data_IF_705173762834
#
_entry.id   IF_705173762834
#
_cell.length_a   1.000
_cell.length_b   1.000
_cell.length_c   1.000
_cell.angle_alpha   90.00
_cell.angle_beta   90.00
_cell.angle_gamma   90.00
#
_symmetry.space_group_name_H-M   'P 1'
#
loop_
_entity.id
_entity.type
_entity.pdbx_description
1 polymer ?
#
# COMPACT_ATOMS: atom_id res chain seq x y z
N UNK A 1 -4.01 25.66 -22.98
CA UNK A 1 -4.51 24.34 -22.45
C UNK A 1 -4.65 24.04 -20.24
N UNK A 2 -5.31 23.74 -19.92
CA UNK A 2 -5.04 24.07 -18.52
C UNK A 2 -4.53 22.70 -18.48
N UNK A 3 -3.43 22.77 -17.87
CA UNK A 3 -2.74 21.18 -17.03
C UNK A 3 -3.95 21.18 -15.52
N UNK A 4 -4.57 19.95 -15.97
CA UNK A 4 -5.62 19.50 -14.82
C UNK A 4 -4.50 18.48 -13.69
N UNK A 5 -3.86 19.14 -12.55
CA UNK A 5 -3.14 18.33 -11.95
C UNK A 5 -3.87 18.01 -10.55
N UNK A 6 -3.72 16.77 -10.30
CA UNK A 6 -4.38 16.53 -9.14
C UNK A 6 -3.24 16.23 -7.35
N UNK A 7 -1.96 16.34 -7.70
CA UNK A 7 -1.21 16.78 -6.93
C UNK A 7 0.05 17.39 -7.62
N UNK A 8 0.52 18.73 -6.83
CA UNK A 8 1.65 19.58 -7.24
C UNK A 8 2.75 19.19 -6.49
N UNK A 9 3.40 18.14 -5.97
CA UNK A 9 4.08 17.96 -5.17
C UNK A 9 5.44 18.52 -5.24
N UNK A 10 5.75 19.29 -3.90
CA UNK A 10 7.36 19.63 -3.93
C UNK A 10 7.87 18.86 -3.00
N UNK A 11 8.75 18.11 -3.36
CA UNK A 11 9.34 17.41 -1.98
C UNK A 11 10.95 17.19 -1.68
N UNK A 12 11.32 17.38 -0.17
CA UNK A 12 12.42 17.48 0.05
C UNK A 12 13.37 16.58 0.85
N UNK A 13 14.63 16.72 0.40
CA UNK A 13 15.45 15.07 0.92
C UNK A 13 16.37 15.61 1.98
N UNK A 14 16.62 14.55 2.93
CA UNK A 14 18.20 14.83 3.47
C UNK A 14 19.06 13.25 2.93
N UNK A 15 20.13 13.58 1.67
CA UNK A 15 20.67 12.33 1.21
C UNK A 15 19.02 11.67 0.62
N UNK A 16 18.69 9.92 0.46
CA UNK A 16 17.76 9.72 -0.18
C UNK A 16 16.65 9.87 0.79
N UNK A 17 16.57 9.84 1.98
CA UNK A 17 15.76 10.53 3.05
C UNK A 17 14.30 11.01 2.81
N UNK A 18 13.25 11.35 2.43
CA UNK A 18 12.00 12.05 2.32
C UNK A 18 12.27 12.85 3.48
N UNK A 19 12.09 14.04 3.76
CA UNK A 19 11.92 14.79 5.08
C UNK A 19 10.99 15.66 5.06
N UNK A 20 10.54 16.30 3.41
CA UNK A 20 8.97 16.79 3.57
C UNK A 20 8.54 16.62 1.98
N UNK A 21 6.97 16.81 2.17
CA UNK A 21 6.13 17.11 1.12
C UNK A 21 5.37 18.12 0.97
N UNK A 22 5.08 18.87 -0.16
CA UNK A 22 4.12 19.86 -0.32
C UNK A 22 3.71 20.27 -1.03
N UNK A 23 2.11 20.11 -1.35
CA UNK A 23 1.16 20.13 -2.08
C UNK A 23 0.85 21.52 -2.72
N UNK A 24 0.74 21.96 -3.32
CA UNK A 24 0.27 23.31 -4.21
C UNK A 24 -0.57 23.14 -4.74
N UNK A 25 -1.23 21.50 -4.77
CA UNK A 25 -2.85 21.62 -5.64
C UNK A 25 -3.93 22.12 -4.67
N UNK A 26 -4.85 22.96 -4.91
CA UNK A 26 -5.84 23.43 -4.10
C UNK A 26 -7.11 22.46 -4.70
N UNK A 27 -6.99 22.41 -5.41
CA UNK A 27 -8.38 21.41 -6.45
C UNK A 27 -7.89 20.24 -7.02
N UNK A 28 -8.47 19.25 -6.15
CA UNK A 28 -8.12 17.76 -7.37
C UNK A 28 -8.69 17.32 -8.38
N UNK A 29 -8.01 17.13 -9.30
CA UNK A 29 -9.20 17.58 -10.91
C UNK A 29 -10.35 16.05 -10.46
N UNK A 30 -9.91 15.01 -9.42
CA UNK A 30 -10.67 13.98 -9.09
C UNK A 30 -10.29 13.53 -7.84
N UNK A 31 -11.56 14.03 -7.08
CA UNK A 31 -12.06 13.53 -6.12
C UNK A 31 -12.24 12.19 -5.50
N UNK A 32 -11.14 10.99 -5.43
CA UNK A 32 -11.59 9.83 -4.99
C UNK A 32 -10.34 9.41 -3.96
N UNK A 33 -10.11 10.32 -3.45
CA UNK A 33 -9.41 9.73 -2.27
C UNK A 33 -7.78 9.12 -2.21
N UNK A 34 -7.04 9.12 -3.31
CA UNK A 34 -5.67 8.67 -3.36
C UNK A 34 -5.22 9.70 -4.02
N UNK A 35 -5.29 11.10 -4.17
CA UNK A 35 -4.68 12.13 -3.78
C UNK A 35 -3.46 12.11 -2.85
N UNK A 36 -2.55 12.73 -2.74
CA UNK A 36 -1.16 13.18 -1.51
C UNK A 36 -2.36 14.11 -0.48
N UNK A 37 -2.70 13.88 0.56
CA UNK A 37 -3.19 14.66 1.31
C UNK A 37 -1.94 16.04 2.62
N UNK A 38 -1.64 16.69 2.07
CA UNK A 38 -0.84 17.24 2.73
C UNK A 38 -1.41 17.98 4.01
N UNK A 39 -1.25 16.98 5.11
CA UNK A 39 -1.67 17.36 6.29
C UNK A 39 -1.08 18.43 7.26
N UNK A 40 0.13 18.25 6.57
CA UNK A 40 1.31 18.91 8.05
C UNK A 40 1.97 19.67 7.18
N UNK A 41 2.67 20.88 7.72
CA UNK A 41 3.62 22.14 7.38
C UNK A 41 4.73 22.22 8.45
N UNK A 42 5.06 21.17 8.49
CA UNK A 42 6.39 21.06 9.19
C UNK A 42 8.31 20.88 8.60
N UNK A 43 9.01 20.93 9.26
CA UNK A 43 10.30 21.37 8.55
C UNK A 43 10.69 19.85 8.19
N UNK A 44 10.22 18.75 9.27
CA UNK A 44 10.58 16.88 9.15
C UNK A 44 9.50 16.57 9.76
N UNK A 45 8.63 15.84 8.20
CA UNK A 45 7.33 14.97 8.18
C UNK A 45 7.72 13.84 8.57
N UNK A 46 8.77 13.66 8.32
CA UNK A 46 8.94 11.88 8.19
C UNK A 46 10.36 12.03 8.50
N UNK A 47 10.75 10.76 9.57
CA UNK A 47 11.89 10.20 10.11
C UNK A 47 12.11 8.67 10.07
N UNK A 48 13.44 8.25 9.87
CA UNK A 48 14.09 7.29 9.65
C UNK A 48 14.66 6.90 10.86
N UNK A 49 14.86 5.35 11.02
CA UNK A 49 15.89 5.20 11.69
C UNK A 49 17.27 4.36 11.03
N UNK A 50 18.46 4.40 11.60
CA UNK A 50 19.59 3.71 10.84
C UNK A 50 19.88 3.23 10.14
N UNK A 51 19.20 2.17 9.71
CA UNK A 51 18.45 1.17 9.11
C UNK A 51 18.19 1.76 7.39
N UNK A 52 17.80 3.24 7.55
CA UNK A 52 17.09 3.34 6.73
C UNK A 52 15.15 3.38 7.01
N UNK A 53 14.33 2.51 8.05
CA UNK A 53 13.34 2.40 7.51
C UNK A 53 12.80 3.26 8.37
N UNK A 54 11.51 3.69 7.24
CA UNK A 54 10.32 4.93 7.31
C UNK A 54 10.13 5.04 9.44
N UNK A 55 10.15 5.88 10.31
CA UNK A 55 9.61 5.73 11.63
C UNK A 55 8.46 6.78 11.93
N UNK A 56 8.75 7.35 10.83
CA UNK A 56 7.38 8.76 11.48
C UNK A 56 6.89 8.89 10.03
N UNK A 57 5.55 9.31 9.45
CA UNK A 57 4.96 9.79 8.47
C UNK A 57 3.93 10.86 9.28
N UNK A 58 3.89 12.05 9.25
CA UNK A 58 2.75 13.10 10.22
C UNK A 58 1.57 13.10 8.80
N UNK A 59 2.22 13.46 7.54
CA UNK A 59 0.87 13.27 6.50
C UNK A 59 -0.24 12.36 6.19
N UNK A 60 0.33 11.27 7.35
CA UNK A 60 -0.52 10.11 7.79
C UNK A 60 -0.71 9.53 9.04
N UNK A 61 -0.98 11.11 10.45
CA UNK A 61 -1.07 10.49 11.39
C UNK A 61 -0.64 9.69 12.00
N UNK A 62 0.87 9.11 11.32
CA UNK A 62 1.66 7.80 12.06
C UNK A 62 2.84 8.31 12.94
N UNK A 63 2.76 8.07 14.21
CA UNK A 63 3.95 9.08 15.14
C UNK A 63 4.74 7.84 15.54
N UNK A 64 4.68 6.51 14.95
CA UNK A 64 5.85 5.60 15.43
C UNK A 64 5.38 4.53 14.26
N UNK A 65 6.54 4.11 13.91
CA UNK A 65 6.71 2.79 13.30
C UNK A 65 7.66 2.08 14.00
N UNK A 66 7.18 0.66 14.66
CA UNK A 66 8.23 -0.24 14.78
C UNK A 66 8.74 -1.23 14.06
N UNK A 67 9.85 -1.98 14.03
CA UNK A 67 10.40 -2.87 13.27
C UNK A 67 11.00 -3.92 13.89
N UNK A 68 10.91 -5.04 13.43
CA UNK A 68 11.48 -6.18 13.42
C UNK A 68 12.56 -6.96 13.50
N UNK A 69 13.49 -7.55 13.55
CA UNK A 69 14.88 -8.38 13.24
C UNK A 69 14.99 -8.34 11.97
N UNK A 70 14.44 -8.33 10.88
CA UNK A 70 14.10 -8.39 9.30
C UNK A 70 13.64 -7.17 8.74
N UNK A 71 13.66 -5.75 9.61
CA UNK A 71 13.14 -4.47 8.94
C UNK A 71 11.75 -4.74 8.25
N UNK A 72 11.11 -5.24 8.74
CA UNK A 72 9.92 -5.56 8.13
C UNK A 72 8.98 -4.92 9.57
N UNK A 73 7.92 -4.01 8.90
CA UNK A 73 6.91 -3.12 10.05
C UNK A 73 6.16 -3.98 11.17
N UNK A 74 6.72 -4.14 12.25
CA UNK A 74 5.87 -4.97 13.37
C UNK A 74 4.65 -4.23 13.90
N UNK A 75 4.98 -2.96 14.07
CA UNK A 75 3.31 -2.04 14.94
C UNK A 75 3.36 -0.39 14.09
N UNK A 76 2.55 -0.03 13.83
CA UNK A 76 2.00 0.95 13.19
C UNK A 76 1.07 2.28 14.31
N UNK A 77 1.27 3.00 14.87
CA UNK A 77 0.82 3.74 15.61
C UNK A 77 0.59 5.27 15.40
N UNK A 78 -0.79 5.41 15.23
CA UNK A 78 -1.25 6.64 14.60
C UNK A 78 -1.61 7.60 16.32
N UNK A 79 -1.90 9.01 15.58
CA UNK A 79 -1.99 10.15 16.85
C UNK A 79 -3.58 9.64 17.38
N UNK A 80 -4.11 9.09 16.91
CA UNK A 80 -5.49 8.91 17.48
C UNK A 80 -5.63 7.87 18.03
N UNK A 81 -4.77 7.04 18.78
CA UNK A 81 -4.45 6.23 19.32
C UNK A 81 -4.47 4.94 18.86
N UNK A 82 -5.08 4.73 17.32
CA UNK A 82 -5.50 3.36 16.72
C UNK A 82 -4.05 2.85 16.57
N UNK A 83 -3.73 1.66 15.71
CA UNK A 83 -2.61 0.95 15.48
C UNK A 83 -2.71 -0.45 14.50
N UNK A 84 -2.17 -0.62 13.90
CA UNK A 84 -1.79 -1.90 12.70
C UNK A 84 -0.88 -2.52 13.48
N UNK A 85 -0.92 -3.42 14.00
CA UNK A 85 0.29 -4.90 14.48
C UNK A 85 0.40 -6.20 13.12
N UNK A 86 1.57 -6.07 13.08
CA UNK A 86 1.79 -7.04 11.94
C UNK A 86 2.80 -8.74 12.51
N UNK A 87 2.41 -9.57 11.92
CA UNK A 87 3.10 -11.23 12.38
C UNK A 87 3.54 -11.62 11.12
N UNK A 88 4.49 -11.76 11.17
CA UNK A 88 5.62 -12.27 10.04
C UNK A 88 6.56 -13.80 10.84
N UNK A 89 6.47 -14.96 9.67
CA UNK A 89 7.45 -15.93 9.97
C UNK A 89 8.94 -15.93 10.05
N UNK A 90 9.89 -16.00 10.20
CA UNK A 90 11.08 -16.48 10.13
C UNK A 90 11.55 -16.32 9.01
N UNK A 91 10.97 -15.91 7.53
CA UNK A 91 11.07 -15.83 6.16
C UNK A 91 10.61 -14.95 5.81
N UNK A 92 10.03 -14.04 6.56
CA UNK A 92 9.43 -12.93 6.46
C UNK A 92 7.95 -12.35 5.70
N UNK A 93 7.75 -13.56 5.83
CA UNK A 93 6.10 -14.19 5.18
C UNK A 93 5.02 -13.50 5.96
N UNK A 94 3.77 -12.50 5.85
CA UNK A 94 3.14 -12.12 6.74
C UNK A 94 2.03 -13.46 6.57
N UNK A 95 1.81 -13.58 8.49
CA UNK A 95 1.01 -14.50 8.99
C UNK A 95 -0.25 -13.67 9.42
N UNK A 96 -0.15 -12.40 10.17
CA UNK A 96 -1.53 -11.78 10.70
C UNK A 96 -1.04 -10.73 10.91
N UNK A 97 -2.16 -9.76 10.09
CA UNK A 97 -2.12 -7.94 10.53
C UNK A 97 -3.43 -8.28 11.86
N UNK A 98 -3.45 -7.19 12.63
CA UNK A 98 -4.21 -6.83 13.80
C UNK A 98 -4.43 -5.32 13.48
N UNK A 99 -6.09 -5.06 12.99
CA UNK A 99 -6.16 -3.34 13.16
C UNK A 99 -6.69 -3.30 14.58
N UNK A 100 -6.13 -2.21 15.23
CA UNK A 100 -6.96 -1.22 16.50
C UNK A 100 -7.68 -0.04 16.07
N UNK A 101 -9.07 -0.24 15.67
CA UNK A 101 -9.38 1.15 15.45
C UNK A 101 -10.13 1.78 15.81
N UNK A 102 -10.23 2.60 16.54
CA UNK A 102 -11.26 3.37 17.08
C UNK A 102 -12.05 2.48 18.67
N UNK A 103 -10.87 1.60 19.01
CA UNK A 103 -11.33 0.87 20.24
C UNK A 103 -12.01 -0.80 19.95
N UNK A 104 -12.32 -0.98 18.58
CA UNK A 104 -12.78 -2.42 17.97
C UNK A 104 -11.31 -2.75 17.12
N UNK A 105 -11.43 -4.19 17.38
CA UNK A 105 -9.81 -4.74 16.54
C UNK A 105 -10.51 -5.78 15.34
N UNK A 106 -10.07 -5.83 14.43
CA UNK A 106 -10.24 -6.71 13.24
C UNK A 106 -8.91 -7.58 13.23
N UNK A 107 -8.82 -8.96 13.56
CA UNK A 107 -7.35 -9.41 12.85
C UNK A 107 -7.85 -10.05 11.23
N UNK A 108 -6.59 -10.02 10.49
CA UNK A 108 -6.52 -10.96 9.61
C UNK A 108 -5.10 -11.51 9.55
N UNK A 109 -6.03 -13.34 9.25
CA UNK A 109 -4.49 -14.45 9.18
C UNK A 109 -4.80 -15.11 7.77
N UNK A 110 -3.31 -15.49 7.63
CA UNK A 110 -2.91 -15.66 6.25
C UNK A 110 -2.05 -16.58 6.20
N UNK A 111 -2.97 -18.09 5.48
CA UNK A 111 -2.86 -19.34 6.08
C UNK A 111 -2.62 -20.06 4.51
N UNK A 112 -1.18 -19.83 3.99
CA UNK A 112 -0.92 -20.03 2.83
C UNK A 112 -1.87 -19.14 1.84
N UNK A 113 -2.65 -19.29 0.82
CA UNK A 113 -3.54 -18.71 0.26
C UNK A 113 -5.34 -18.71 0.56
N UNK A 114 -4.87 -18.99 1.72
CA UNK A 114 -6.33 -19.00 2.72
C UNK A 114 -6.32 -17.47 3.76
N UNK A 115 -7.19 -16.66 3.46
CA UNK A 115 -6.83 -15.50 4.18
C UNK A 115 -8.68 -15.48 4.98
N UNK A 116 -8.23 -15.21 6.71
CA UNK A 116 -9.24 -15.50 7.75
C UNK A 116 -9.70 -14.08 8.11
N UNK A 117 -10.66 -13.94 8.50
CA UNK A 117 -11.06 -12.35 9.17
C UNK A 117 -11.89 -12.82 10.75
N UNK A 118 -10.82 -12.22 11.79
CA UNK A 118 -11.13 -12.70 13.12
C UNK A 118 -12.03 -14.29 13.19
N UNK A 119 -10.83 -15.39 12.96
CA UNK A 119 -11.16 -16.55 12.61
C UNK A 119 -11.94 -16.94 11.96
N UNK A 120 -12.89 -16.34 10.95
CA UNK A 120 -13.55 -16.90 10.19
C UNK A 120 -12.76 -17.17 8.68
N UNK A 121 -12.70 -17.95 7.90
CA UNK A 121 -11.88 -17.71 6.42
C UNK A 121 -13.07 -17.14 5.35
N UNK A 122 -12.48 -16.42 4.87
CA UNK A 122 -13.41 -15.76 3.68
C UNK A 122 -12.49 -15.68 2.30
N UNK A 123 -11.79 -15.88 2.17
CA UNK A 123 -11.23 -15.94 0.79
C UNK A 123 -9.79 -16.68 0.56
N UNK A 124 -10.21 -18.01 -0.32
CA UNK A 124 -9.42 -18.58 -0.79
C UNK A 124 -8.23 -18.34 -2.22
N UNK A 125 -7.20 -17.69 -2.25
CA UNK A 125 -6.95 -17.06 -3.29
C UNK A 125 -6.36 -18.37 -4.03
N UNK A 126 -6.49 -17.52 -5.93
CA UNK A 126 -6.01 -19.03 -6.61
C UNK A 126 -5.04 -17.46 -7.78
N UNK A 127 -4.73 -18.27 -8.30
CA UNK A 127 -3.75 -17.61 -9.67
C UNK A 127 -4.85 -16.75 -10.44
N UNK A 128 -5.71 -17.42 -10.68
CA UNK A 128 -6.83 -16.17 -11.54
C UNK A 128 -7.78 -15.80 -10.71
N UNK A 129 -7.67 -15.29 -9.82
CA UNK A 129 -8.54 -14.63 -9.01
C UNK A 129 -8.56 -15.21 -6.95
N UNK A 130 -9.90 -15.45 -6.93
CA UNK A 130 -10.18 -15.89 -5.49
C UNK A 130 -11.57 -16.63 -5.59
N UNK A 131 -12.00 -17.59 -4.32
CA UNK A 131 -13.26 -18.10 -4.12
C UNK A 131 -13.59 -17.93 -2.99
N UNK A 132 -14.87 -17.07 -2.57
CA UNK A 132 -15.39 -16.80 -1.71
C UNK A 132 -15.49 -17.79 -0.61
N UNK A 133 -15.17 -18.00 0.40
CA UNK A 133 -15.49 -19.42 1.40
C UNK A 133 -16.59 -18.95 1.92
N UNK A 134 -16.90 -17.60 2.24
CA UNK A 134 -18.81 -17.27 3.00
C UNK A 134 -19.73 -17.68 2.36
N UNK A 135 -19.68 -18.13 0.62
CA UNK A 135 -20.86 -18.11 -0.18
C UNK A 135 -20.51 -18.95 -1.03
N UNK A 136 -19.14 -19.78 -1.24
CA UNK A 136 -19.07 -20.69 -2.14
C UNK A 136 -18.65 -20.03 -3.49
N UNK A 137 -18.61 -19.05 -3.66
CA UNK A 137 -18.68 -18.37 -5.03
C UNK A 137 -17.49 -18.19 -5.79
N UNK A 138 -16.96 -18.50 -6.92
CA UNK A 138 -15.51 -17.88 -7.36
C UNK A 138 -16.09 -16.62 -8.08
N UNK A 139 -14.65 -16.29 -8.21
CA UNK A 139 -14.10 -14.69 -8.52
C UNK A 139 -13.19 -14.51 -9.18
N UNK A 140 -12.74 -13.90 -10.71
CA UNK A 140 -12.05 -13.70 -12.01
C UNK A 140 -11.60 -12.31 -12.04
N UNK A 141 -10.36 -12.27 -11.79
CA UNK A 141 -9.51 -10.95 -11.84
C UNK A 141 -8.93 -11.04 -13.70
N UNK A 142 -9.67 -9.48 -14.52
CA UNK A 142 -8.77 -9.13 -15.17
C UNK A 142 -8.20 -8.46 -15.08
N UNK A 143 -6.66 -8.78 -15.26
CA UNK A 143 -5.66 -8.36 -15.65
C UNK A 143 -5.22 -7.24 -16.50
N UNK A 144 -4.39 -6.39 -15.93
CA UNK A 144 -3.66 -5.56 -17.29
C UNK A 144 -2.24 -6.16 -17.50
N UNK A 145 -1.28 -5.60 -18.53
CA UNK A 145 -0.16 -6.34 -18.66
C UNK A 145 1.12 -6.39 -17.57
N UNK A 146 0.97 -5.68 -16.46
CA UNK A 146 1.66 -5.27 -15.42
C UNK A 146 0.91 -6.45 -14.26
N UNK A 147 -0.07 -7.05 -14.66
CA UNK A 147 -0.68 -7.81 -13.51
C UNK A 147 -1.92 -7.14 -12.41
N UNK A 148 -1.70 -5.37 -13.06
CA UNK A 148 -3.44 -4.99 -12.26
C UNK A 148 -4.32 -5.45 -12.37
N UNK A 149 -4.98 -5.40 -11.63
CA UNK A 149 -6.51 -6.02 -11.14
C UNK A 149 -7.54 -4.74 -11.58
N UNK A 150 -7.79 -5.29 -13.21
CA UNK A 150 -8.55 -3.90 -13.43
C UNK A 150 -9.96 -4.40 -13.74
N UNK A 151 -10.70 -5.57 -13.16
CA UNK A 151 -12.02 -5.85 -13.06
C UNK A 151 -12.13 -7.06 -12.15
N UNK A 152 -12.84 -7.56 -11.26
CA UNK A 152 -13.74 -8.52 -10.94
C UNK A 152 -14.75 -8.68 -10.94
N UNK A 153 -14.84 -10.12 -11.71
CA UNK A 153 -16.13 -10.57 -11.85
C UNK A 153 -16.55 -11.87 -11.19
N UNK A 154 -17.59 -12.30 -11.40
CA UNK A 154 -17.90 -13.33 -10.30
C UNK A 154 -18.08 -14.57 -11.63
N UNK A 155 -18.50 -15.71 -11.60
CA UNK A 155 -19.01 -16.80 -12.18
C UNK A 155 -19.65 -16.54 -13.08
N UNK A 156 -20.98 -15.48 -12.44
CA UNK A 156 -22.13 -15.74 -13.56
C UNK A 156 -21.66 -14.25 -14.94
N UNK A 157 -20.26 -13.67 -14.59
CA UNK A 157 -19.92 -12.89 -15.64
C UNK A 157 -20.30 -11.15 -15.06
N UNK A 158 -20.85 -11.14 -13.66
CA UNK A 158 -20.88 -9.81 -13.58
C UNK A 158 -19.82 -9.41 -12.37
N UNK A 159 -19.53 -8.08 -13.29
CA UNK A 159 -18.80 -7.00 -12.59
C UNK A 159 -19.18 -6.17 -11.48
N UNK A 160 -18.21 -6.77 -10.19
CA UNK A 160 -18.70 -6.44 -8.78
C UNK A 160 -17.80 -5.55 -8.56
N UNK A 161 -16.41 -4.94 -9.75
CA UNK A 161 -15.35 -4.09 -8.94
C UNK A 161 -14.68 -3.81 -10.44
N UNK A 162 -14.83 -2.40 -10.48
CA UNK A 162 -13.32 -2.17 -11.81
C UNK A 162 -12.78 -1.00 -10.85
N UNK A 163 -11.26 -0.82 -11.18
CA UNK A 163 -10.24 -0.07 -10.61
C UNK A 163 -9.24 0.66 -11.99
N UNK A 164 -9.15 1.70 -11.73
CA UNK A 164 -8.77 2.81 -12.69
C UNK A 164 -7.24 2.98 -11.97
N UNK A 165 -5.57 2.69 -12.20
CA UNK A 165 -4.61 3.09 -11.39
C UNK A 165 -4.17 4.45 -11.93
N UNK A 166 -3.58 5.45 -11.29
CA UNK A 166 -2.19 6.59 -11.95
C UNK A 166 -1.11 4.97 -11.85
N UNK A 167 -0.14 5.51 -12.85
CA UNK A 167 1.21 5.39 -12.69
C UNK A 167 1.65 4.16 -11.93
N UNK A 168 1.91 5.08 -11.14
CA UNK A 168 2.51 4.59 -9.74
C UNK A 168 1.52 3.59 -8.72
N UNK A 169 0.27 3.36 -9.56
CA UNK A 169 -1.01 2.61 -8.74
C UNK A 169 -1.73 3.28 -7.70
N UNK A 170 -1.56 4.20 -7.46
CA UNK A 170 -2.75 4.30 -7.03
C UNK A 170 -3.89 4.98 -7.26
N UNK A 171 -5.42 4.57 -6.87
CA UNK A 171 -6.30 4.30 -7.48
C UNK A 171 -7.11 5.38 -7.41
N UNK A 172 -7.61 5.78 -8.50
CA UNK A 172 -8.21 7.09 -8.89
C UNK A 172 -9.29 7.25 -8.93
N UNK A 173 -9.75 6.00 -9.63
CA UNK A 173 -11.35 5.56 -9.62
C UNK A 173 -11.36 3.97 -9.08
N UNK A 174 -12.63 3.57 -8.55
CA UNK A 174 -13.16 2.39 -7.89
C UNK A 174 -14.71 1.99 -8.30
N UNK A 175 -15.19 1.46 -8.76
CA UNK A 175 -16.89 0.65 -8.21
C UNK A 175 -16.59 -0.47 -7.74
N UNK A 176 -17.25 -0.67 -6.98
CA UNK A 176 -17.19 -1.76 -5.86
C UNK A 176 -15.65 -2.13 -4.58
N UNK A 177 -15.75 -2.77 -3.79
CA UNK A 177 -14.50 -2.88 -3.28
C UNK A 177 -14.40 -4.45 -2.53
N UNK A 178 -14.44 -5.40 -3.67
CA UNK A 178 -14.96 -6.89 -3.16
C UNK A 178 -13.76 -7.63 -2.79
N UNK A 179 -12.48 -6.80 -2.83
CA UNK A 179 -11.23 -7.87 -2.34
C UNK A 179 -10.17 -6.59 -2.43
N UNK A 180 -9.22 -6.74 -1.25
CA UNK A 180 -8.05 -5.65 -1.28
C UNK A 180 -6.84 -6.05 -2.62
N UNK A 181 -6.54 -7.17 -3.27
CA UNK A 181 -5.93 -6.75 -3.77
C UNK A 181 -5.78 -6.14 -5.17
N UNK A 182 -5.11 -5.50 -5.47
CA UNK A 182 -4.94 -4.14 -6.68
C UNK A 182 -4.14 -4.00 -7.95
N UNK A 183 -3.21 -3.02 -7.46
CA UNK A 183 -1.97 -2.99 -8.51
C UNK A 183 -1.09 -4.14 -8.26
N UNK A 184 -0.63 -4.87 -9.03
CA UNK A 184 0.03 -5.64 -9.59
C UNK A 184 -0.64 -6.65 -8.49
N UNK A 185 -1.75 -6.93 -8.33
CA UNK A 185 -1.99 -7.78 -7.51
C UNK A 185 -1.93 -7.99 -6.09
N UNK A 186 -1.55 -7.04 -5.54
CA UNK A 186 -0.46 -6.55 -4.12
C UNK A 186 -1.96 -6.16 -3.13
N UNK A 187 -1.95 -6.61 -2.09
CA UNK A 187 -2.64 -6.66 -1.14
C UNK A 187 -2.18 -4.53 -0.55
N UNK A 188 -3.71 -3.70 -0.59
CA UNK A 188 -3.83 -2.74 -0.37
C UNK A 188 -4.29 -2.67 0.87
N UNK A 189 -3.60 -2.28 2.19
CA UNK A 189 -4.20 -1.74 3.07
C UNK A 189 -4.78 -0.56 3.54
N UNK A 190 -5.99 -0.04 3.60
CA UNK A 190 -6.68 0.95 3.66
C UNK A 190 -7.11 1.51 5.34
N UNK A 191 -7.44 0.07 5.96
CA UNK A 191 -7.46 0.89 7.25
C UNK A 191 -6.67 1.77 8.00
N UNK A 192 -7.50 2.74 8.94
CA UNK A 192 -6.97 3.85 9.33
C UNK A 192 -6.38 4.50 8.43
N UNK A 193 -6.58 4.79 7.06
CA UNK A 193 -6.05 5.95 6.35
C UNK A 193 -4.16 5.59 5.69
N UNK A 194 -3.91 3.99 5.75
CA UNK A 194 -2.92 3.67 5.74
C UNK A 194 -2.22 3.70 4.25
N UNK A 195 -3.16 3.59 3.65
CA UNK A 195 -3.04 3.56 2.13
C UNK A 195 -1.59 2.61 1.69
N UNK A 196 -1.18 1.44 1.89
CA UNK A 196 0.05 0.97 1.32
C UNK A 196 -0.40 -0.39 1.10
N UNK A 197 0.30 -0.53 -0.38
CA UNK A 197 0.65 -1.99 -0.57
C UNK A 197 1.34 -2.56 0.53
N UNK A 198 0.97 -3.75 0.21
CA UNK A 198 2.39 -5.23 0.92
C UNK A 198 3.00 -5.57 -0.46
N UNK A 199 4.08 -5.39 -0.54
CA UNK A 199 5.15 -5.84 -1.38
C UNK A 199 5.93 -7.13 -0.47
N UNK A 200 5.63 -7.65 0.36
CA UNK A 200 5.95 -8.46 1.32
C UNK A 200 7.76 -8.17 1.85
N UNK A 201 8.56 -7.83 0.96
CA UNK A 201 9.80 -7.25 1.45
C UNK A 201 9.76 -6.13 2.31
N UNK A 202 8.82 -5.10 1.43
CA UNK A 202 8.19 -3.89 2.01
C UNK A 202 6.99 -3.33 1.58
N UNK A 203 6.86 -2.40 2.14
CA UNK A 203 5.49 -1.78 2.31
C UNK A 203 5.89 -0.28 1.01
N UNK A 204 4.60 -0.16 0.23
CA UNK A 204 4.75 0.66 -0.68
C UNK A 204 3.51 1.64 -0.67
N UNK A 205 4.06 3.28 -0.75
CA UNK A 205 3.17 4.11 -0.51
C UNK A 205 2.97 4.94 -2.12
N UNK A 206 1.77 4.45 -2.80
CA UNK A 206 1.55 5.19 -4.11
C UNK A 206 1.77 5.99 -4.83
N UNK A 207 0.91 6.96 -3.37
CA UNK A 207 0.68 8.13 -3.29
C UNK A 207 2.09 9.12 -3.63
N UNK A 208 3.15 8.54 -2.86
CA UNK A 208 4.49 9.38 -3.13
C UNK A 208 5.33 8.35 -4.10
N UNK A 209 4.87 7.30 -4.40
CA UNK A 209 5.47 6.55 -5.37
C UNK A 209 6.81 6.03 -4.40
N UNK A 210 6.75 5.45 -3.65
CA UNK A 210 8.05 5.04 -2.61
C UNK A 210 7.60 3.88 -1.85
N UNK A 211 9.15 3.08 -1.56
CA UNK A 211 9.31 2.17 -0.21
C UNK A 211 9.57 2.73 0.89
N UNK A 212 8.85 2.18 1.95
CA UNK A 212 8.52 2.90 3.00
C UNK A 212 10.55 2.25 4.10
N UNK A 213 10.85 1.23 3.05
CA UNK A 213 12.40 0.89 3.91
C UNK A 213 13.52 1.21 2.67
N UNK A 214 14.59 1.15 2.56
CA UNK A 214 15.68 0.80 1.71
C UNK A 214 15.33 -0.17 0.90
N UNK A 215 15.95 -0.38 -0.25
CA UNK A 215 16.19 -2.08 -1.19
C UNK A 215 17.40 -2.57 -0.66
N UNK A 216 17.26 -3.93 -0.42
CA UNK A 216 18.33 -5.25 -0.16
C UNK A 216 19.13 -4.55 -1.07
N UNK A 217 19.20 -4.68 -2.22
CA UNK A 217 19.46 -4.53 -3.64
C UNK A 217 20.56 -3.41 -3.76
N UNK A 218 20.32 -1.98 -3.36
CA UNK A 218 20.12 -0.87 -3.12
C UNK A 218 21.91 -0.98 -3.92
N UNK A 219 23.14 -1.49 -3.46
CA UNK A 219 24.67 -1.69 -3.72
C UNK A 219 24.01 -1.90 -5.35
N UNK A 220 23.92 -2.63 -6.04
CA UNK A 220 23.61 -2.83 -7.21
C UNK A 220 23.17 -1.73 -8.06
N UNK A 221 22.64 -0.74 -7.95
CA UNK A 221 21.73 -0.18 -8.51
C UNK A 221 22.41 1.67 -7.69
N UNK A 222 23.14 1.84 -7.82
CA UNK A 222 24.01 3.10 -6.79
C UNK A 222 23.81 3.92 -8.02
N UNK A 223 22.70 4.40 -9.20
CA UNK A 223 22.04 5.27 -9.19
C UNK A 223 21.04 6.06 -9.40
N UNK A 224 20.26 4.84 -8.35
CA UNK A 224 18.52 4.93 -8.38
C UNK A 224 18.27 5.57 -6.79
N UNK A 225 17.89 5.80 -6.55
CA UNK A 225 17.35 5.89 -4.56
C UNK A 225 16.94 4.39 -4.40
N UNK A 226 17.72 4.21 -3.21
CA UNK A 226 17.06 3.33 -2.53
C UNK A 226 15.83 2.74 -2.00
N UNK A 227 14.73 4.11 -2.29
CA UNK A 227 13.60 4.44 -1.65
C UNK A 227 12.50 3.96 -3.05
N UNK A 228 13.32 4.42 -4.53
CA UNK A 228 12.56 4.06 -5.90
C UNK A 228 11.64 3.21 -6.30
N UNK A 229 10.90 2.78 -7.04
CA UNK A 229 9.76 2.09 -7.52
C UNK A 229 9.92 2.05 -8.96
N UNK A 230 10.13 0.50 -9.32
CA UNK A 230 10.18 0.38 -10.79
C UNK A 230 11.38 1.18 -11.87
N UNK A 231 12.66 1.63 -11.33
CA UNK A 231 13.71 2.41 -11.77
C UNK A 231 12.60 3.34 -11.95
N UNK A 232 11.73 4.41 -10.85
CA UNK A 232 10.87 5.59 -11.64
C UNK A 232 10.25 5.49 -13.35
N UNK A 233 10.36 4.01 -13.47
CA UNK A 233 9.23 3.70 -14.99
C UNK A 233 8.12 2.76 -14.51
N UNK A 234 7.47 2.96 -13.71
CA UNK A 234 6.13 2.24 -13.36
C UNK A 234 5.80 1.32 -14.59
N UNK A 235 5.18 2.23 -15.94
CA UNK A 235 4.75 1.67 -16.83
C UNK A 235 5.27 0.64 -17.72
N UNK A 236 6.29 0.53 -17.33
CA UNK A 236 6.90 -0.48 -18.28
C UNK A 236 8.42 -1.10 -17.53
N UNK A 237 8.08 -1.24 -15.93
CA UNK A 237 8.84 -1.81 -15.14
C UNK A 237 7.45 -2.15 -13.79
N UNK A 238 7.85 -3.32 -12.99
CA UNK A 238 7.09 -3.37 -12.15
C UNK A 238 8.56 -3.96 -11.00
N UNK A 239 8.39 -3.62 -9.86
CA UNK A 239 9.08 -4.39 -8.72
C UNK A 239 8.79 -5.58 -8.25
N UNK A 240 9.79 -6.64 -8.54
CA UNK A 240 9.48 -8.10 -8.17
C UNK A 240 10.81 -8.30 -7.23
N UNK A 241 10.07 -8.61 -5.67
CA UNK A 241 10.77 -8.96 -4.61
C UNK A 241 11.73 -10.53 -4.69
#
# INVERSE_FOLDING_TARGET
MYKRQIDDLSLSYAGNRLKKVADRSTTPAFNNGFEFKDGIDLPTEYEYDENGNLTKDLNKNITAIQYNCLNLPSRVMFANGNSISYLYDAAGRKLRTVHVLEGDSVTTDYCGNVVYENGVPQILLTEVGYVSLTDGKYHYYLKDHQGNNRVVVDEEGTVEEVNHYYPFGGVFSSTGDAQPYKYNGKELDRKGGLGWYDYGARMYDAALGRFMKTDRFSEKYVSLSPYQYGANNPVNNIDVN
#
